data_IF_256178786922
#
_entry.id   IF_256178786922
#
_cell.length_a   1.000
_cell.length_b   1.000
_cell.length_c   1.000
_cell.angle_alpha   90.00
_cell.angle_beta   90.00
_cell.angle_gamma   90.00
#
_symmetry.space_group_name_H-M   'P 1'
#
loop_
_entity.id
_entity.type
_entity.pdbx_description
1 polymer ?
#
# COMPACT_ATOMS: atom_id res chain seq x y z
N UNK A 1 10.01 7.31 -14.38
CA UNK A 1 8.88 7.08 -12.84
C UNK A 1 8.92 5.30 -12.44
N UNK A 2 8.88 4.91 -11.10
CA UNK A 2 8.99 3.71 -10.74
C UNK A 2 7.87 2.62 -11.40
N UNK A 3 8.08 1.82 -11.92
CA UNK A 3 7.04 0.52 -12.34
C UNK A 3 6.84 -0.48 -11.25
N UNK A 4 5.66 -0.69 -10.90
CA UNK A 4 5.44 -1.90 -9.98
C UNK A 4 5.45 -2.93 -10.84
N UNK A 5 6.10 -3.92 -10.67
CA UNK A 5 5.72 -5.64 -11.15
C UNK A 5 5.87 -6.78 -10.63
N UNK A 6 4.71 -7.58 -10.61
CA UNK A 6 4.56 -9.10 -9.81
C UNK A 6 5.97 -9.56 -10.40
N UNK A 7 6.60 -10.63 -9.64
CA UNK A 7 7.29 -12.30 -10.08
C UNK A 7 6.36 -13.18 -8.67
N UNK A 8 5.87 -14.18 -9.49
CA UNK A 8 5.94 -15.53 -8.98
C UNK A 8 6.58 -15.70 -7.77
N UNK A 9 6.54 -16.26 -6.78
CA UNK A 9 4.82 -16.52 -6.77
C UNK A 9 4.41 -14.76 -5.07
N UNK A 10 3.74 -14.20 -5.68
CA UNK A 10 3.42 -13.14 -4.82
C UNK A 10 4.28 -12.14 -4.56
N UNK A 11 5.49 -11.58 -5.59
CA UNK A 11 6.37 -10.81 -5.30
C UNK A 11 6.15 -9.15 -5.18
N UNK A 12 5.90 -8.18 -5.19
CA UNK A 12 5.95 -7.05 -5.72
C UNK A 12 7.43 -6.25 -6.04
N UNK A 13 7.48 -6.10 -7.26
CA UNK A 13 8.89 -5.66 -7.44
C UNK A 13 9.01 -4.05 -7.78
N UNK A 14 9.53 -3.07 -7.47
CA UNK A 14 9.32 -1.67 -7.69
C UNK A 14 10.82 -1.24 -8.47
N UNK A 15 10.41 -0.91 -9.72
CA UNK A 15 11.81 -0.89 -10.78
C UNK A 15 11.55 0.93 -10.62
N UNK A 16 12.45 1.86 -10.25
CA UNK A 16 13.25 2.69 -10.54
C UNK A 16 13.91 2.67 -11.12
N UNK A 17 14.01 3.74 -12.01
CA UNK A 17 15.17 4.06 -13.19
C UNK A 17 16.88 4.02 -13.32
N UNK A 18 16.60 2.80 -12.05
CA UNK A 18 18.31 3.18 -11.78
C UNK A 18 19.41 1.96 -10.55
N UNK A 19 18.04 1.73 -9.92
CA UNK A 19 18.19 0.44 -9.21
C UNK A 19 17.15 -0.77 -8.49
N UNK A 20 17.69 -1.70 -9.05
CA UNK A 20 17.03 -2.67 -8.80
C UNK A 20 17.39 -4.25 -8.15
N UNK A 21 16.88 -3.90 -7.00
CA UNK A 21 16.73 -4.60 -5.90
C UNK A 21 15.01 -5.24 -5.63
N UNK A 22 15.33 -7.11 -5.50
CA UNK A 22 14.03 -7.66 -4.93
C UNK A 22 14.51 -8.47 -4.06
N UNK A 23 14.11 -7.83 -2.73
CA UNK A 23 14.10 -7.97 -1.46
C UNK A 23 12.56 -8.74 -1.38
N UNK A 24 12.99 -10.17 -1.37
CA UNK A 24 11.75 -11.04 -0.77
C UNK A 24 11.64 -10.60 0.83
N UNK A 25 10.08 -10.01 1.08
CA UNK A 25 9.85 -9.73 2.70
C UNK A 25 9.30 -11.42 2.94
N UNK A 26 10.26 -12.26 3.95
CA UNK A 26 9.53 -13.43 4.41
C UNK A 26 8.46 -12.78 5.14
N UNK A 27 7.66 -13.60 4.98
CA UNK A 27 6.03 -13.54 5.68
C UNK A 27 6.40 -13.47 7.10
N UNK A 28 6.17 -12.73 7.71
CA UNK A 28 6.47 -12.87 9.60
C UNK A 28 5.28 -12.58 10.49
N UNK A 29 4.84 -14.06 10.80
CA UNK A 29 3.30 -13.95 11.60
C UNK A 29 3.53 -13.24 12.77
N UNK A 30 4.60 -12.57 13.55
CA UNK A 30 5.41 -11.84 14.25
C UNK A 30 4.98 -10.18 14.08
N UNK A 31 4.73 -10.03 12.46
CA UNK A 31 4.24 -8.52 12.45
C UNK A 31 2.82 -8.65 11.37
N UNK A 32 2.15 -9.39 11.73
CA UNK A 32 0.98 -9.80 10.93
C UNK A 32 0.23 -8.68 11.58
N UNK A 33 -0.19 -8.07 12.47
CA UNK A 33 -0.96 -6.90 13.02
C UNK A 33 -0.55 -5.65 12.65
N UNK A 34 0.22 -5.20 12.22
CA UNK A 34 1.44 -4.10 11.48
C UNK A 34 0.95 -4.04 10.37
N UNK A 35 0.85 -5.12 9.35
CA UNK A 35 0.92 -5.11 8.05
C UNK A 35 -1.10 -5.72 7.89
N UNK A 36 -1.74 -5.81 8.35
CA UNK A 36 -3.14 -6.54 8.15
C UNK A 36 -4.03 -5.72 9.23
N UNK A 37 -4.78 -4.58 8.00
CA UNK A 37 -5.79 -4.05 8.83
C UNK A 37 -7.18 -4.96 8.31
N UNK A 38 -8.82 -4.40 9.14
CA UNK A 38 -9.52 -4.93 8.65
C UNK A 38 -10.02 -5.29 7.45
N UNK A 39 -9.59 -4.10 6.36
CA UNK A 39 -9.93 -4.38 4.84
C UNK A 39 -8.98 -4.24 4.00
N UNK A 40 -7.76 -3.98 4.59
CA UNK A 40 -6.55 -3.61 3.82
C UNK A 40 -5.25 -4.52 3.97
N UNK A 41 -4.30 -4.47 3.68
CA UNK A 41 -2.77 -5.11 3.42
C UNK A 41 -1.79 -3.70 3.54
N UNK A 42 -1.00 -3.92 4.51
CA UNK A 42 -0.16 -3.29 3.97
C UNK A 42 1.28 -3.71 3.92
N UNK A 43 2.03 -3.62 3.00
CA UNK A 43 2.99 -3.95 2.41
C UNK A 43 4.46 -2.88 2.55
N UNK A 44 5.08 -2.99 3.32
CA UNK A 44 6.50 -1.69 3.43
C UNK A 44 7.22 -2.29 2.03
N UNK A 45 7.42 -1.21 1.04
CA UNK A 45 8.54 -1.75 -0.10
C UNK A 45 9.60 -0.46 0.08
N UNK A 46 10.48 -1.28 0.62
CA UNK A 46 11.77 -0.92 0.99
C UNK A 46 12.77 -0.46 -0.27
N UNK A 47 13.27 0.58 -0.35
CA UNK A 47 14.30 1.56 -1.48
C UNK A 47 15.76 0.98 -0.87
N UNK A 48 17.04 1.12 -1.52
CA UNK A 48 18.39 1.13 -1.23
C UNK A 48 18.78 2.17 -0.36
N UNK A 49 18.11 3.05 -1.27
CA UNK A 49 18.24 4.94 -0.41
C UNK A 49 17.97 4.49 1.00
N UNK A 50 17.34 3.76 1.49
CA UNK A 50 16.72 3.75 3.14
C UNK A 50 15.42 4.33 3.05
N UNK A 51 14.68 4.56 1.83
CA UNK A 51 13.33 5.31 1.66
C UNK A 51 12.50 3.89 1.96
N UNK A 52 11.49 4.22 2.49
CA UNK A 52 10.22 2.92 2.87
C UNK A 52 8.79 3.64 2.09
N UNK A 53 8.05 3.11 1.63
CA UNK A 53 6.33 3.04 1.01
C UNK A 53 5.67 2.67 1.64
N UNK A 54 4.70 2.68 1.35
CA UNK A 54 3.66 2.06 1.71
C UNK A 54 2.84 0.94 0.68
N UNK A 55 2.39 0.00 0.03
CA UNK A 55 1.68 -0.13 -0.83
C UNK A 55 0.09 -1.04 -0.26
N UNK A 56 -0.59 -0.25 -0.03
CA UNK A 56 -2.29 -0.29 0.27
C UNK A 56 -2.64 -1.53 -0.90
N UNK A 57 -3.39 -2.76 -0.59
CA UNK A 57 -4.13 -3.36 -1.52
C UNK A 57 -5.43 -3.85 -0.42
N UNK A 58 -6.54 -3.67 -0.75
CA UNK A 58 -7.63 -4.26 -0.45
C UNK A 58 -7.89 -5.66 -0.68
N UNK A 59 -8.41 -5.83 0.42
CA UNK A 59 -8.53 -7.28 0.49
C UNK A 59 -9.85 -7.95 0.40
N UNK A 60 -10.00 -8.90 -0.94
CA UNK A 60 -10.96 -9.79 -1.90
C UNK A 60 -11.04 -10.73 -0.82
N UNK A 61 -12.52 -10.64 -0.17
CA UNK A 61 -13.28 -11.66 0.02
C UNK A 61 -14.99 -12.01 0.06
N UNK A 62 -15.44 -12.93 -0.01
CA UNK A 62 -16.72 -13.36 0.22
C UNK A 62 -17.49 -12.30 0.39
N UNK A 63 -17.58 -11.07 1.05
CA UNK A 63 -18.06 -9.88 1.23
C UNK A 63 -17.70 -8.44 0.93
N UNK A 64 -16.93 -8.75 -0.21
CA UNK A 64 -15.77 -7.72 -0.77
C UNK A 64 -17.09 -7.20 -1.71
N UNK A 65 -17.52 -5.79 -2.17
CA UNK A 65 -18.22 -5.18 -3.36
C UNK A 65 -17.58 -5.63 -4.67
N UNK A 66 -18.62 -4.82 -5.21
CA UNK A 66 -18.70 -5.32 -7.37
C UNK A 66 -17.53 -4.66 -7.56
N UNK A 67 -16.28 -5.14 -8.52
CA UNK A 67 -15.27 -4.71 -8.78
C UNK A 67 -15.71 -3.37 -9.35
N UNK A 68 -16.63 -2.88 -9.95
CA UNK A 68 -17.20 -1.48 -9.92
C UNK A 68 -16.52 -0.24 -9.21
N UNK A 69 -17.31 -0.76 -7.86
CA UNK A 69 -17.63 0.21 -7.01
C UNK A 69 -16.47 -0.47 -6.01
N UNK A 70 -15.65 -0.87 -5.85
CA UNK A 70 -14.18 -1.39 -5.11
C UNK A 70 -13.20 -0.90 -6.51
N UNK A 71 -13.12 -0.27 -7.43
CA UNK A 71 -12.77 0.58 -8.21
C UNK A 71 -13.02 2.35 -8.02
N UNK A 72 -14.17 2.14 -7.69
CA UNK A 72 -15.04 3.89 -7.39
C UNK A 72 -14.20 4.21 -5.87
N UNK A 73 -14.59 3.22 -5.31
CA UNK A 73 -13.60 3.66 -3.91
C UNK A 73 -12.23 3.74 -3.90
N UNK A 74 -11.09 2.91 -4.83
CA UNK A 74 -9.93 3.24 -5.23
C UNK A 74 -9.53 4.35 -5.54
N UNK A 75 -10.01 5.08 -6.26
CA UNK A 75 -10.39 6.14 -6.88
C UNK A 75 -10.34 7.18 -6.23
N UNK A 76 -11.31 7.20 -5.32
CA UNK A 76 -12.51 8.38 -4.15
C UNK A 76 -10.80 8.32 -3.46
N UNK A 77 -10.41 7.16 -2.76
CA UNK A 77 -9.55 7.42 -1.87
C UNK A 77 -7.79 7.81 -2.00
N UNK A 78 -7.71 7.79 -3.47
CA UNK A 78 -6.47 8.42 -4.34
C UNK A 78 -6.48 9.91 -4.47
N UNK A 79 -8.21 10.56 -5.18
CA UNK A 79 -8.43 11.38 -5.31
C UNK A 79 -8.42 12.22 -4.20
N UNK A 80 -8.97 12.19 -2.83
CA UNK A 80 -8.50 12.57 -0.98
C UNK A 80 -7.47 12.91 -0.93
N UNK A 81 -6.63 11.81 -1.20
CA UNK A 81 -4.69 11.84 -0.75
C UNK A 81 -4.34 13.01 -1.76
N UNK A 82 -4.39 12.86 -3.54
CA UNK A 82 -4.02 14.15 -3.63
C UNK A 82 -4.95 15.19 -3.62
N UNK A 83 -5.87 15.43 -3.04
CA UNK A 83 -6.32 16.69 -2.63
C UNK A 83 -5.51 17.21 -1.16
N UNK A 84 -5.50 16.26 -0.07
CA UNK A 84 -5.02 16.43 0.67
C UNK A 84 -3.31 17.00 0.52
N UNK A 85 -2.34 16.50 -0.22
CA UNK A 85 -1.14 16.51 -0.51
C UNK A 85 -1.18 17.99 -1.07
N UNK A 86 -2.25 19.14 -1.27
CA UNK A 86 -2.11 20.20 -1.46
C UNK A 86 -2.56 21.48 -0.32
N UNK A 87 -2.32 20.61 0.80
CA UNK A 87 -3.13 21.17 2.19
C UNK A 87 -1.41 21.12 3.13
N UNK A 88 -1.76 21.87 4.39
CA UNK A 88 -1.14 21.59 5.26
C UNK A 88 -1.35 20.43 6.41
N UNK A 89 -2.25 19.68 5.74
CA UNK A 89 -2.75 18.07 6.70
C UNK A 89 -1.83 17.37 6.83
N UNK A 90 -0.84 16.60 7.34
CA UNK A 90 0.05 15.60 7.06
C UNK A 90 -0.74 14.38 7.03
N UNK A 91 -0.76 14.09 5.36
CA UNK A 91 -1.25 13.18 5.07
C UNK A 91 0.04 12.47 4.44
N UNK A 92 -0.28 10.71 3.68
CA UNK A 92 0.94 10.40 2.86
C UNK A 92 0.54 10.95 1.23
N UNK A 93 1.88 10.61 0.90
CA UNK A 93 2.07 11.21 -0.19
C UNK A 93 1.83 9.84 -1.29
N UNK A 94 0.65 10.00 -2.16
CA UNK A 94 0.98 9.27 -3.43
C UNK A 94 1.54 9.29 -4.29
N UNK A 95 2.68 7.87 -4.46
CA UNK A 95 4.14 7.44 -5.79
C UNK A 95 2.70 7.29 -6.85
N UNK A 96 2.59 6.03 -6.77
CA UNK A 96 1.37 5.19 -8.17
C UNK A 96 -0.05 4.61 -7.26
N UNK A 97 -0.11 4.64 -8.26
CA UNK A 97 -1.91 3.45 -7.75
C UNK A 97 -2.68 2.77 -9.26
N UNK A 98 -2.96 1.60 -9.07
CA UNK A 98 -3.47 0.86 -10.28
C UNK A 98 -4.61 0.70 -9.99
N UNK A 99 -5.57 0.20 -10.68
CA UNK A 99 -6.99 -0.63 -10.49
C UNK A 99 -6.74 -2.45 -10.84
N UNK A 100 -7.53 -3.06 -10.42
CA UNK A 100 -7.60 -4.30 -10.70
C UNK A 100 -8.54 -4.52 -12.19
N UNK A 101 -6.90 -4.77 -13.30
CA UNK A 101 -7.29 -4.93 -14.37
C UNK A 101 -6.52 -6.10 -14.86
N UNK A 102 -6.50 -6.70 -16.18
CA UNK A 102 -5.72 -7.45 -16.38
C UNK A 102 -4.41 -6.53 -17.26
N UNK A 103 -4.43 -5.31 -17.58
CA UNK A 103 -3.14 -4.40 -17.86
C UNK A 103 -2.65 -3.88 -16.82
N UNK A 104 -2.73 -4.48 -15.55
CA UNK A 104 -2.56 -4.58 -14.31
C UNK A 104 -1.21 -5.92 -14.16
N UNK A 105 -0.02 -5.27 -14.15
CA UNK A 105 0.89 -6.54 -14.38
C UNK A 105 1.14 -6.90 -12.63
N UNK A 106 0.36 -6.12 -11.91
CA UNK A 106 0.65 -6.66 -10.28
C UNK A 106 -1.11 -7.11 -9.75
N UNK A 107 -1.84 -7.51 -11.15
CA UNK A 107 -2.95 -8.37 -11.08
C UNK A 107 -4.59 -8.04 -9.62
N UNK A 108 -3.99 -7.18 -9.00
CA UNK A 108 -4.81 -6.28 -8.22
C UNK A 108 -4.52 -5.09 -7.92
N UNK A 109 -5.88 -4.19 -7.30
CA UNK A 109 -5.64 -2.96 -7.10
C UNK A 109 -4.38 -2.29 -5.92
N UNK A 110 -3.72 -1.67 -6.07
CA UNK A 110 -3.37 -1.02 -5.07
C UNK A 110 -2.79 0.72 -5.33
N UNK A 111 -2.69 1.02 -4.22
CA UNK A 111 -2.11 2.66 -3.91
C UNK A 111 -0.61 2.34 -3.42
N UNK A 112 0.50 2.76 -3.99
CA UNK A 112 1.66 3.02 -3.60
C UNK A 112 1.99 4.53 -2.56
N UNK A 113 2.38 4.36 -1.78
CA UNK A 113 2.15 5.72 -1.18
C UNK A 113 3.16 5.94 -0.15
N UNK A 114 3.84 7.35 0.92
CA UNK A 114 4.28 6.97 2.03
C UNK A 114 4.05 6.13 2.78
N UNK A 115 5.46 5.97 3.77
CA UNK A 115 5.60 5.28 5.06
C UNK A 115 5.10 7.01 5.90
N UNK A 116 4.37 7.03 6.50
CA UNK A 116 4.05 7.92 7.70
C UNK A 116 4.78 7.63 9.22
N UNK A 117 5.94 8.35 9.51
CA UNK A 117 6.50 8.06 10.69
C UNK A 117 5.11 7.98 11.88
N UNK A 118 5.57 6.93 13.12
CA UNK A 118 4.91 6.79 14.02
C UNK A 118 4.40 4.98 14.22
N UNK A 119 3.87 4.98 15.14
CA UNK A 119 3.10 3.71 15.50
C UNK A 119 1.65 3.15 15.80
N UNK A 120 1.19 2.40 14.92
CA UNK A 120 -0.81 1.97 15.47
C UNK A 120 -0.50 2.26 16.66
N UNK A 121 -1.93 3.15 16.73
CA UNK A 121 -2.79 3.54 18.17
C UNK A 121 -3.07 2.07 19.04
N UNK A 122 -2.67 1.41 19.85
CA UNK A 122 -3.66 -0.09 20.80
C UNK A 122 -3.88 0.66 21.32
N UNK A 123 -5.49 0.51 21.40
CA UNK A 123 -6.32 1.45 22.41
C UNK A 123 -6.36 0.52 23.45
N UNK A 124 -5.54 -0.82 23.62
CA UNK A 124 -6.21 -1.53 24.97
C UNK A 124 -4.50 -1.56 25.33
N UNK A 125 -3.80 -0.77 24.91
CA UNK A 125 -2.76 -0.28 25.79
C UNK A 125 -2.71 1.27 25.47
N UNK A 126 -3.65 1.68 25.61
CA UNK A 126 -3.30 3.52 25.47
C UNK A 126 -3.79 3.59 27.38
N UNK A 127 -2.92 4.58 27.99
CA UNK A 127 -2.97 5.07 29.02
C UNK A 127 -3.58 6.73 28.66
N UNK A 128 -4.29 7.00 29.48
CA UNK A 128 -4.21 8.43 29.90
C UNK A 128 -3.40 9.63 29.81
N UNK A 129 -2.70 10.62 29.24
CA UNK A 129 -1.83 11.24 29.38
C UNK A 129 -1.91 12.27 30.38
#
# INVERSE_FOLDING_TARGET
MPTLTILPPGMLKCVSSGTSLTRLIPYNRATRTSVMGGMNYHIDVRFDDGIIWIARIRRINATSPPPALRDYILRSEVATLLFLDKTAIPAPKVHDFALENPNNPVGFGFILMDKLPGRSLRWSLATQQ
#
